data_IF_512261685938
#
_entry.id   IF_512261685938
#
_cell.length_a   1.000
_cell.length_b   1.000
_cell.length_c   1.000
_cell.angle_alpha   90.00
_cell.angle_beta   90.00
_cell.angle_gamma   90.00
#
_symmetry.space_group_name_H-M   'P 1'
#
loop_
_entity.id
_entity.type
_entity.pdbx_description
1 polymer ?
#
# COMPACT_ATOMS: atom_id res chain seq x y z
N UNK A 1 -18.66 8.52 7.69
CA UNK A 1 -18.72 6.94 8.29
C UNK A 1 -17.63 7.28 8.25
N UNK A 2 -16.78 6.13 9.77
CA UNK A 2 -16.11 5.46 9.68
C UNK A 2 -15.78 4.33 9.17
N UNK A 3 -14.60 4.20 8.24
CA UNK A 3 -13.83 3.25 7.70
C UNK A 3 -12.82 2.41 8.37
N UNK A 4 -12.00 2.97 8.85
CA UNK A 4 -11.08 2.88 9.92
C UNK A 4 -11.48 2.86 11.27
N UNK A 5 -11.51 1.75 12.53
CA UNK A 5 -10.89 2.16 14.10
C UNK A 5 -9.87 1.83 14.07
N UNK A 6 -9.02 2.36 14.56
CA UNK A 6 -8.09 2.32 15.28
C UNK A 6 -8.18 2.25 16.93
N UNK A 7 -8.43 1.53 18.04
CA UNK A 7 -8.56 1.35 19.28
C UNK A 7 -7.26 0.75 19.93
N UNK A 8 -6.64 1.47 20.70
CA UNK A 8 -5.97 1.51 21.94
C UNK A 8 -4.51 0.71 21.59
N UNK A 9 -4.30 1.12 20.46
CA UNK A 9 -3.14 0.26 20.11
C UNK A 9 -1.81 0.54 20.62
N UNK A 10 -0.90 -0.58 21.11
CA UNK A 10 0.09 -0.45 21.35
C UNK A 10 1.43 -1.31 21.16
N UNK A 11 2.99 -0.86 20.96
CA UNK A 11 3.43 -1.56 20.45
C UNK A 11 4.97 -1.34 21.09
N UNK A 12 5.58 -2.34 21.31
CA UNK A 12 7.06 -2.65 22.04
C UNK A 12 7.45 -3.29 20.88
N UNK A 13 9.20 -2.77 20.95
CA UNK A 13 10.05 -3.49 19.95
C UNK A 13 11.22 -3.32 21.32
N UNK A 14 11.37 -4.89 21.89
CA UNK A 14 12.33 -4.95 22.85
C UNK A 14 11.91 -4.24 24.13
N UNK A 15 12.73 -3.41 24.35
CA UNK A 15 12.33 -2.55 25.56
C UNK A 15 11.93 -1.18 25.19
N UNK A 16 11.83 -0.73 23.67
CA UNK A 16 10.97 0.17 23.62
C UNK A 16 10.00 0.31 23.14
N UNK A 17 8.95 1.26 23.62
CA UNK A 17 7.41 1.61 23.74
C UNK A 17 7.69 2.57 22.20
N UNK A 18 7.27 1.65 21.08
CA UNK A 18 7.08 2.72 20.07
C UNK A 18 5.62 3.30 19.55
N UNK A 19 4.54 2.40 19.74
CA UNK A 19 3.08 3.43 19.70
C UNK A 19 2.48 2.82 21.45
N UNK A 20 1.76 3.74 21.72
CA UNK A 20 1.42 3.73 23.66
C UNK A 20 -0.10 4.46 23.10
N UNK A 21 -0.88 2.71 23.35
CA UNK A 21 -2.54 3.79 23.60
C UNK A 21 -2.92 4.25 22.44
N UNK A 22 -2.98 4.62 20.83
CA UNK A 22 -3.14 4.75 20.00
C UNK A 22 -4.53 4.48 19.68
N UNK A 23 -5.84 5.62 19.54
CA UNK A 23 -6.65 5.82 19.20
C UNK A 23 -7.03 6.63 17.81
N UNK A 24 -7.54 6.34 16.54
CA UNK A 24 -7.61 7.19 15.86
C UNK A 24 -8.86 6.17 14.89
N UNK A 25 -9.45 7.47 13.98
CA UNK A 25 -10.55 6.88 13.34
C UNK A 25 -10.37 7.67 11.80
N UNK A 26 -10.76 6.54 10.91
CA UNK A 26 -10.80 7.50 9.87
C UNK A 26 -11.92 7.64 8.90
N UNK A 27 -12.75 8.12 8.13
CA UNK A 27 -13.70 8.15 7.82
C UNK A 27 -13.37 8.17 5.93
N UNK A 28 -14.65 7.99 5.29
CA UNK A 28 -14.79 7.66 3.73
C UNK A 28 -14.32 8.80 3.42
N UNK A 29 -13.39 9.09 2.46
CA UNK A 29 -13.15 9.96 1.78
C UNK A 29 -11.61 10.73 2.60
N UNK A 30 -11.28 10.49 3.58
CA UNK A 30 -10.82 11.04 4.46
C UNK A 30 -9.08 11.45 3.47
N UNK A 31 -8.20 12.01 3.33
CA UNK A 31 -6.95 12.07 3.14
C UNK A 31 -5.80 12.06 4.42
N UNK A 32 -4.97 11.46 4.78
CA UNK A 32 -4.67 11.44 6.15
C UNK A 32 -2.64 11.24 6.07
N UNK A 33 -2.29 12.75 6.20
CA UNK A 33 -0.95 12.20 6.07
C UNK A 33 -0.04 12.40 7.61
N UNK A 34 0.82 11.19 8.12
CA UNK A 34 1.15 10.80 9.26
C UNK A 34 2.48 11.53 9.25
N UNK A 35 2.55 12.46 10.07
CA UNK A 35 4.13 13.29 10.48
C UNK A 35 5.14 13.29 11.62
N UNK A 36 5.70 12.79 11.85
CA UNK A 36 6.69 13.00 12.66
C UNK A 36 8.74 12.85 12.25
N UNK A 37 9.33 12.74 13.30
CA UNK A 37 10.59 12.59 13.29
C UNK A 37 11.00 10.83 12.97
N UNK A 38 12.14 10.51 12.64
CA UNK A 38 12.45 9.39 12.50
C UNK A 38 12.73 8.49 13.81
N UNK A 39 12.16 7.36 13.69
CA UNK A 39 11.84 6.08 14.86
C UNK A 39 10.57 6.37 15.89
N UNK A 40 9.78 7.37 15.47
CA UNK A 40 8.44 7.43 16.60
C UNK A 40 7.20 6.49 16.07
N UNK A 41 7.67 5.46 15.15
CA UNK A 41 6.31 4.38 14.82
C UNK A 41 5.51 4.95 13.51
N UNK A 42 5.57 5.65 13.01
CA UNK A 42 4.95 6.00 12.00
C UNK A 42 5.05 4.84 10.80
N UNK A 43 6.07 4.41 10.30
CA UNK A 43 5.87 3.10 9.57
C UNK A 43 5.37 2.04 10.01
N UNK A 44 5.62 1.45 11.45
CA UNK A 44 5.04 0.60 12.10
C UNK A 44 3.38 0.81 12.27
N UNK A 45 2.66 1.81 12.95
CA UNK A 45 1.49 2.02 12.56
C UNK A 45 0.67 1.79 10.88
N UNK A 46 1.57 2.07 10.36
CA UNK A 46 0.83 2.02 8.99
C UNK A 46 1.07 0.45 8.48
N UNK A 47 2.31 -0.41 8.80
CA UNK A 47 1.94 -1.54 8.69
C UNK A 47 0.92 -2.26 9.64
N UNK A 48 0.81 -2.23 10.78
CA UNK A 48 -0.22 -2.61 11.77
C UNK A 48 -1.71 -2.22 10.99
N UNK A 49 -1.53 -1.43 10.60
CA UNK A 49 -3.19 -0.84 9.94
C UNK A 49 -3.47 -2.08 8.39
N UNK A 50 -1.77 -2.14 7.97
CA UNK A 50 -1.88 -2.68 6.08
C UNK A 50 -2.44 -4.25 6.90
N UNK A 51 -1.77 -4.55 7.82
CA UNK A 51 -2.09 -6.27 8.83
C UNK A 51 -0.57 -6.87 8.57
N UNK A 52 0.85 -6.04 7.82
CA UNK A 52 1.85 -6.63 7.76
C UNK A 52 2.40 -7.16 9.03
N UNK A 53 2.11 -6.21 9.91
CA UNK A 53 2.51 -6.57 11.34
C UNK A 53 0.80 -6.55 12.31
N UNK A 54 1.52 -6.81 13.55
CA UNK A 54 0.58 -7.34 14.59
C UNK A 54 0.78 -6.42 15.67
N UNK A 55 -0.08 -5.65 15.67
CA UNK A 55 -0.15 -5.00 17.23
C UNK A 55 0.25 -5.97 18.59
N UNK A 56 0.91 -5.39 19.91
CA UNK A 56 0.95 -6.21 20.81
C UNK A 56 -0.45 -5.80 22.21
N UNK A 57 -1.02 -4.74 21.54
CA UNK A 57 -2.05 -4.76 22.66
C UNK A 57 -3.39 -3.52 21.18
N UNK A 58 -4.47 -3.85 21.74
CA UNK A 58 -5.44 -3.22 20.84
C UNK A 58 -5.99 -4.13 19.89
N UNK A 59 -6.48 -3.37 18.93
CA UNK A 59 -7.35 -3.74 17.28
C UNK A 59 -7.68 -2.83 16.84
N UNK A 60 -7.62 -3.37 15.68
CA UNK A 60 -7.85 -2.38 14.20
C UNK A 60 -9.57 -3.15 13.40
N UNK A 61 -10.43 -2.32 13.30
CA UNK A 61 -11.57 -2.88 13.13
C UNK A 61 -12.23 -1.88 11.72
N UNK A 62 -12.12 -3.05 10.46
CA UNK A 62 -12.60 -2.19 8.94
C UNK A 62 -13.99 -2.30 8.92
N UNK A 63 -14.18 -1.22 7.75
CA UNK A 63 -15.76 -1.32 7.54
C UNK A 63 -15.97 -2.84 7.01
N UNK A 64 -17.02 -3.11 6.77
CA UNK A 64 -17.60 -4.39 6.17
C UNK A 64 -17.20 -4.87 4.59
N UNK A 65 -16.51 -5.49 4.01
CA UNK A 65 -16.14 -5.50 2.20
C UNK A 65 -14.95 -4.34 2.14
N UNK A 66 -14.41 -4.21 2.84
CA UNK A 66 -13.71 -3.02 2.42
C UNK A 66 -12.31 -3.50 1.76
N UNK A 67 -11.61 -3.27 0.81
CA UNK A 67 -10.36 -3.91 0.28
C UNK A 67 -9.26 -3.12 0.54
N UNK A 68 -7.77 -3.60 0.88
CA UNK A 68 -6.57 -2.24 1.72
C UNK A 68 -5.78 -2.29 0.22
N UNK A 69 -5.41 -1.80 -0.04
CA UNK A 69 -4.20 -1.31 -1.07
C UNK A 69 -3.22 -0.90 -0.57
N UNK A 70 -1.80 -1.80 -0.25
CA UNK A 70 -0.54 -1.62 0.60
C UNK A 70 0.36 -1.58 -0.10
N UNK A 71 1.15 -0.03 -0.20
CA UNK A 71 2.52 0.36 -1.13
C UNK A 71 3.51 0.52 0.22
N UNK A 72 4.35 -0.31 0.53
CA UNK A 72 5.72 -0.54 1.68
C UNK A 72 6.93 0.67 0.95
N UNK A 73 7.52 0.40 1.65
CA UNK A 73 8.50 1.58 1.43
C UNK A 73 9.59 1.07 0.64
N UNK A 74 9.88 -0.48 0.69
CA UNK A 74 10.95 -1.04 0.24
C UNK A 74 10.16 -2.54 -0.47
N UNK A 75 8.80 -1.55 -2.00
CA UNK A 75 8.14 -2.98 -2.67
C UNK A 75 9.40 -3.79 -3.26
N UNK A 76 8.98 -4.98 -3.39
CA UNK A 76 9.82 -6.21 -4.08
C UNK A 76 9.44 -6.19 -5.60
N UNK A 77 10.43 -6.69 -5.73
CA UNK A 77 10.43 -6.97 -7.49
C UNK A 77 11.13 -8.04 -8.46
N UNK A 78 10.23 -8.76 -8.99
CA UNK A 78 10.92 -9.49 -9.99
C UNK A 78 12.30 -8.32 -10.69
N UNK A 79 12.99 -8.54 -10.98
CA UNK A 79 13.87 -7.87 -11.59
C UNK A 79 13.92 -8.22 -13.08
N UNK A 80 13.58 -9.21 -13.51
CA UNK A 80 13.35 -9.56 -15.17
C UNK A 80 12.07 -9.37 -15.60
N UNK A 81 11.18 -9.33 -15.01
CA UNK A 81 9.84 -9.07 -15.41
C UNK A 81 9.82 -7.68 -16.20
N UNK A 82 9.54 -7.58 -17.29
CA UNK A 82 8.70 -6.43 -17.49
C UNK A 82 7.61 -5.42 -16.96
N UNK A 83 8.14 -4.27 -17.18
CA UNK A 83 6.68 -3.09 -16.39
C UNK A 83 5.81 -3.70 -16.71
N UNK A 84 5.15 -4.25 -17.62
CA UNK A 84 3.25 -4.65 -17.65
C UNK A 84 2.89 -5.62 -17.22
N UNK A 85 4.07 -6.39 -17.46
CA UNK A 85 3.45 -7.71 -16.42
C UNK A 85 3.69 -7.64 -15.48
N UNK A 86 4.54 -6.79 -14.74
CA UNK A 86 4.48 -6.80 -13.09
C UNK A 86 3.34 -6.06 -12.23
N UNK A 87 2.77 -4.88 -13.15
CA UNK A 87 1.72 -4.48 -12.29
C UNK A 87 0.47 -5.02 -12.91
N UNK A 88 0.66 -6.34 -13.63
CA UNK A 88 -0.48 -6.79 -13.58
C UNK A 88 -0.67 -7.94 -13.09
N UNK A 89 0.28 -8.83 -11.98
CA UNK A 89 0.34 -9.60 -11.40
C UNK A 89 -0.62 -9.36 -10.12
N UNK A 90 -1.20 -8.44 -9.91
CA UNK A 90 -2.39 -8.21 -9.23
C UNK A 90 -3.49 -8.13 -9.79
N UNK A 91 -3.87 -8.83 -11.18
CA UNK A 91 -5.30 -9.15 -11.47
C UNK A 91 -5.78 -10.51 -10.69
N UNK A 92 -6.72 -10.01 -10.41
CA UNK A 92 -7.92 -11.39 -10.47
C UNK A 92 -8.69 -12.29 -11.69
N UNK A 93 -8.66 -13.42 -11.29
CA UNK A 93 -10.08 -13.54 -12.50
C UNK A 93 -10.64 -13.43 -12.96
N UNK A 94 -11.38 -12.43 -11.75
CA UNK A 94 -12.78 -11.83 -12.15
C UNK A 94 -12.73 -10.59 -13.09
N UNK A 95 -11.43 -9.96 -13.49
CA UNK A 95 -10.51 -8.83 -14.30
C UNK A 95 -10.77 -9.30 -15.18
N UNK A 96 -10.88 -9.87 -15.64
CA UNK A 96 -10.62 -10.82 -17.69
C UNK A 96 -10.78 -9.70 -18.36
N UNK A 97 -11.42 -8.31 -18.29
CA UNK A 97 -11.29 -7.63 -19.51
C UNK A 97 -10.96 -6.46 -19.25
N UNK A 98 -9.77 -5.88 -19.82
CA UNK A 98 -9.40 -4.25 -20.06
C UNK A 98 -8.73 -3.98 -18.46
N UNK A 99 -8.14 -5.51 -17.87
CA UNK A 99 -7.19 -5.03 -17.13
C UNK A 99 -5.84 -4.41 -17.29
N UNK A 100 -5.05 -5.34 -18.68
CA UNK A 100 -4.33 -5.05 -19.38
C UNK A 100 -4.27 -3.41 -20.27
N UNK A 101 -4.90 -2.90 -20.63
CA UNK A 101 -5.67 -1.67 -21.23
C UNK A 101 -5.60 -1.09 -19.85
N UNK A 102 -6.00 -0.65 -19.17
CA UNK A 102 -6.14 0.28 -17.79
C UNK A 102 -4.86 0.08 -17.35
N UNK A 103 -3.57 -0.86 -16.95
CA UNK A 103 -2.21 -1.03 -16.79
C UNK A 103 -1.88 0.19 -17.88
N UNK A 104 -1.83 -0.56 -18.87
CA UNK A 104 -1.20 0.85 -20.16
C UNK A 104 -1.59 1.91 -19.68
N UNK A 105 -2.45 2.51 -19.87
CA UNK A 105 -3.15 4.01 -19.47
C UNK A 105 -2.84 4.33 -18.34
N UNK A 106 -2.65 3.78 -17.22
CA UNK A 106 -2.34 4.37 -15.74
C UNK A 106 -0.50 4.30 -16.17
N UNK A 107 0.02 3.29 -16.44
CA UNK A 107 1.50 3.49 -17.07
C UNK A 107 1.80 4.65 -17.60
N UNK A 108 1.10 4.83 -18.47
CA UNK A 108 1.10 6.29 -19.71
C UNK A 108 0.84 7.43 -18.60
N UNK A 109 0.13 7.75 -18.09
CA UNK A 109 0.29 8.56 -17.02
C UNK A 109 1.35 8.81 -15.62
N UNK A 110 1.84 7.80 -15.37
CA UNK A 110 2.91 7.62 -14.61
C UNK A 110 4.64 8.13 -15.48
N UNK A 111 4.39 8.38 -16.80
CA UNK A 111 5.36 8.19 -17.32
C UNK A 111 6.09 7.12 -17.49
N UNK A 112 5.54 5.75 -17.83
CA UNK A 112 6.25 4.85 -17.50
C UNK A 112 5.76 3.69 -19.59
N UNK A 113 6.06 4.73 -20.30
CA UNK A 113 5.25 4.07 -21.23
C UNK A 113 6.03 3.19 -22.27
N UNK A 114 7.20 3.06 -21.78
CA UNK A 114 7.87 1.38 -22.22
C UNK A 114 7.29 0.28 -21.61
N UNK A 115 6.35 -0.44 -21.85
CA UNK A 115 5.75 -1.50 -21.34
C UNK A 115 6.54 -3.04 -21.06
N UNK A 116 8.01 -3.05 -22.17
CA UNK A 116 8.43 -4.09 -22.26
C UNK A 116 9.49 -4.00 -21.10
N UNK A 117 9.81 -2.81 -21.34
CA UNK A 117 11.14 -2.62 -20.24
C UNK A 117 11.05 -3.68 -18.95
N UNK A 118 12.34 -3.86 -18.68
CA UNK A 118 12.36 -5.31 -17.54
C UNK A 118 13.01 -3.62 -16.36
N UNK A 119 12.19 -4.09 -15.26
CA UNK A 119 11.95 -3.16 -13.81
C UNK A 119 14.04 -3.37 -13.44
N UNK A 120 14.70 -4.14 -13.28
CA UNK A 120 16.14 -3.95 -13.56
C UNK A 120 16.78 -2.58 -14.22
N UNK A 121 16.03 -2.07 -15.22
CA UNK A 121 16.32 -1.07 -15.71
C UNK A 121 15.89 0.65 -15.95
N UNK A 122 15.13 0.37 -14.59
CA UNK A 122 14.19 1.21 -13.90
C UNK A 122 15.13 2.44 -13.05
N UNK A 123 15.08 3.60 -12.70
CA UNK A 123 15.14 4.49 -11.88
C UNK A 123 14.60 3.80 -10.56
N UNK A 124 15.07 4.48 -9.17
CA UNK A 124 13.80 4.12 -7.90
C UNK A 124 13.40 4.34 -7.79
N UNK A 125 13.05 6.03 -8.04
CA UNK A 125 11.59 6.35 -8.77
C UNK A 125 10.61 6.06 -9.58
N UNK A 126 11.34 5.46 -11.00
CA UNK A 126 10.37 5.12 -11.79
C UNK A 126 9.89 3.21 -10.62
N UNK A 127 11.01 2.34 -10.17
CA UNK A 127 10.49 1.38 -9.89
C UNK A 127 9.15 1.69 -8.88
N UNK A 128 9.24 2.64 -7.94
CA UNK A 128 7.95 3.27 -7.09
C UNK A 128 7.02 3.51 -8.04
N UNK A 129 6.97 4.29 -9.06
CA UNK A 129 5.27 4.22 -9.72
C UNK A 129 4.95 3.18 -10.27
N UNK A 130 5.96 2.01 -10.59
CA UNK A 130 5.14 0.80 -11.42
C UNK A 130 4.70 0.26 -10.05
N UNK A 131 5.33 0.50 -8.41
CA UNK A 131 4.74 -0.43 -7.84
C UNK A 131 3.21 0.18 -7.19
N UNK A 132 3.19 1.60 -7.55
CA UNK A 132 2.31 2.88 -7.36
C UNK A 132 0.95 2.10 -7.79
N UNK A 133 1.45 1.61 -8.85
CA UNK A 133 0.42 1.36 -10.49
C UNK A 133 -0.03 0.11 -9.99
N UNK A 134 0.90 -1.49 -9.76
CA UNK A 134 0.18 -2.35 -9.28
C UNK A 134 -0.95 -2.14 -8.43
N UNK A 135 -0.34 -1.52 -7.50
CA UNK A 135 -1.62 -1.18 -6.31
C UNK A 135 -3.31 -0.80 -6.83
N UNK A 136 -2.65 0.55 -7.36
CA UNK A 136 -3.69 1.60 -8.23
C UNK A 136 -4.68 0.26 -8.65
N UNK A 137 -4.17 -0.37 -9.74
CA UNK A 137 -4.85 -1.02 -10.45
C UNK A 137 -5.64 -1.95 -9.37
N UNK A 138 -5.65 -2.61 -8.74
CA UNK A 138 -6.45 -3.14 -7.99
C UNK A 138 -7.79 -2.77 -7.28
N UNK A 139 -7.94 -1.05 -7.48
CA UNK A 139 -8.95 -0.42 -7.27
C UNK A 139 -9.30 -0.87 -5.70
N UNK A 140 -8.31 -0.39 -4.43
CA UNK A 140 -8.40 -0.88 -3.32
C UNK A 140 -9.46 0.55 -2.79
N UNK A 141 -10.32 -0.31 -2.02
CA UNK A 141 -11.24 0.99 -1.25
C UNK A 141 -10.40 2.17 -0.20
N UNK A 142 -9.32 1.53 0.74
CA UNK A 142 -8.37 2.13 1.55
C UNK A 142 -6.66 2.21 0.51
N UNK A 143 -5.91 2.88 0.71
CA UNK A 143 -5.01 3.18 0.45
C UNK A 143 -4.38 3.35 1.54
N UNK A 144 -2.93 3.15 1.17
CA UNK A 144 -1.95 2.87 2.95
C UNK A 144 -0.39 2.97 2.28
#
# INVERSE_FOLDING_TARGET
MSVINVEHISKLYGDKMILEDLSCSVDEGDKIGIIGINGTGKSTLLRIIAGEEEADEGKIIFSNGMTIGWMGQNPEFDEESSILKYVCEGKKIEDDYGYESDAKAMLTVLELENFDEKIKNLSGGQKKRAALCKVLLQKPDILI
#
